data_IF_609601694229
#
_entry.id   IF_609601694229
#
_cell.length_a   1.000
_cell.length_b   1.000
_cell.length_c   1.000
_cell.angle_alpha   90.00
_cell.angle_beta   90.00
_cell.angle_gamma   90.00
#
_symmetry.space_group_name_H-M   'P 1'
#
loop_
_entity.id
_entity.type
_entity.pdbx_description
1 polymer ?
#
# COMPACT_ATOMS: atom_id res chain seq x y z
N UNK A 1 -94.83 21.74 -6.55
CA UNK A 1 -93.58 21.86 -5.71
C UNK A 1 -92.76 20.78 -6.54
N UNK A 2 -91.79 21.20 -7.35
CA UNK A 2 -91.02 20.34 -8.04
C UNK A 2 -89.74 19.10 -7.53
N UNK A 3 -89.99 18.33 -7.70
CA UNK A 3 -88.68 17.04 -7.28
C UNK A 3 -87.41 17.13 -8.49
N UNK A 4 -86.78 17.06 -8.12
CA UNK A 4 -85.85 17.85 -9.06
C UNK A 4 -84.66 15.82 -9.43
N UNK A 5 -84.59 15.65 -10.58
CA UNK A 5 -83.92 14.69 -11.52
C UNK A 5 -82.24 14.73 -11.46
N UNK A 6 -81.81 14.11 -10.93
CA UNK A 6 -80.18 14.39 -10.48
C UNK A 6 -79.63 13.33 -10.71
N UNK A 7 -80.08 12.09 -11.11
CA UNK A 7 -79.21 10.97 -11.62
C UNK A 7 -78.81 10.18 -12.58
N UNK A 8 -79.75 11.36 -14.08
CA UNK A 8 -78.96 11.03 -15.27
C UNK A 8 -77.55 11.45 -16.14
N UNK A 9 -76.96 12.53 -15.86
CA UNK A 9 -75.99 13.20 -16.11
C UNK A 9 -74.40 12.80 -15.52
N UNK A 10 -74.44 12.18 -14.35
CA UNK A 10 -72.97 11.77 -13.66
C UNK A 10 -72.48 10.58 -14.51
N UNK A 11 -73.07 10.00 -15.42
CA UNK A 11 -72.63 8.55 -16.21
C UNK A 11 -71.86 8.87 -17.15
N UNK A 12 -72.26 10.25 -17.92
CA UNK A 12 -71.79 10.56 -19.12
C UNK A 12 -70.21 11.17 -18.85
N UNK A 13 -70.28 12.20 -17.78
CA UNK A 13 -69.08 13.13 -17.26
C UNK A 13 -68.24 12.00 -17.08
N UNK A 14 -68.28 11.08 -16.13
CA UNK A 14 -67.96 9.48 -15.46
C UNK A 14 -67.16 9.15 -16.74
N UNK A 15 -67.85 8.49 -17.51
CA UNK A 15 -67.24 8.05 -18.75
C UNK A 15 -66.22 8.81 -19.55
N UNK A 16 -66.67 9.99 -19.77
CA UNK A 16 -65.64 10.72 -20.09
C UNK A 16 -63.92 10.91 -19.14
N UNK A 17 -64.52 11.13 -18.25
CA UNK A 17 -63.43 11.11 -16.67
C UNK A 17 -61.92 9.63 -17.63
N UNK A 18 -62.89 8.55 -17.20
CA UNK A 18 -62.22 7.05 -17.34
C UNK A 18 -61.36 7.28 -18.46
N UNK A 19 -62.21 7.98 -19.43
CA UNK A 19 -61.25 7.62 -21.08
C UNK A 19 -59.84 8.28 -20.57
N UNK A 20 -60.03 9.66 -20.32
CA UNK A 20 -59.04 10.46 -20.01
C UNK A 20 -57.73 10.24 -18.98
N UNK A 21 -58.13 9.26 -18.07
CA UNK A 21 -57.26 8.29 -17.28
C UNK A 21 -56.54 7.62 -17.71
N UNK A 22 -57.29 6.66 -18.64
CA UNK A 22 -56.98 5.59 -19.47
C UNK A 22 -55.84 5.95 -20.36
N UNK A 23 -56.08 6.95 -21.01
CA UNK A 23 -55.04 7.58 -21.80
C UNK A 23 -53.38 8.39 -20.98
N UNK A 24 -53.71 8.34 -19.63
CA UNK A 24 -52.91 8.74 -18.90
C UNK A 24 -52.21 7.70 -18.27
N UNK A 25 -52.50 6.78 -18.08
CA UNK A 25 -51.81 5.79 -17.71
C UNK A 25 -50.70 4.67 -18.49
N UNK A 26 -50.93 4.87 -19.87
CA UNK A 26 -49.88 4.07 -20.67
C UNK A 26 -48.75 4.83 -20.19
N UNK A 27 -48.37 6.65 -20.41
CA UNK A 27 -47.59 7.39 -20.27
C UNK A 27 -46.86 6.98 -18.69
N UNK A 28 -47.71 6.84 -17.26
CA UNK A 28 -47.38 6.74 -15.99
C UNK A 28 -46.62 5.32 -16.29
N UNK A 29 -46.75 4.39 -16.71
CA UNK A 29 -46.72 2.63 -16.60
C UNK A 29 -45.23 2.62 -17.04
N UNK A 30 -45.07 3.58 -18.50
CA UNK A 30 -43.76 3.78 -18.98
C UNK A 30 -42.77 4.27 -18.57
N UNK A 31 -42.84 5.58 -17.52
CA UNK A 31 -42.41 6.15 -16.83
C UNK A 31 -41.64 5.21 -15.58
N UNK A 32 -42.57 4.35 -15.13
CA UNK A 32 -42.54 3.65 -13.88
C UNK A 32 -40.99 2.55 -14.26
N UNK A 33 -41.51 2.36 -15.77
CA UNK A 33 -40.62 0.80 -15.95
C UNK A 33 -39.24 1.69 -16.18
N UNK A 34 -39.00 2.68 -17.00
CA UNK A 34 -37.89 3.56 -17.54
C UNK A 34 -37.12 3.74 -15.99
N UNK A 35 -37.79 4.65 -15.16
CA UNK A 35 -36.94 4.48 -13.78
C UNK A 35 -36.50 3.21 -12.71
N UNK A 36 -37.23 2.39 -13.18
CA UNK A 36 -36.99 0.97 -12.43
C UNK A 36 -35.31 0.33 -13.61
N UNK A 37 -35.73 0.66 -14.71
CA UNK A 37 -34.44 0.40 -15.28
C UNK A 37 -33.08 1.28 -15.10
N UNK A 38 -33.03 3.06 -15.63
CA UNK A 38 -32.24 3.33 -14.99
C UNK A 38 -31.86 3.37 -13.41
N UNK A 39 -32.73 3.24 -12.91
CA UNK A 39 -31.91 2.74 -11.17
C UNK A 39 -30.93 1.58 -11.39
N UNK A 40 -31.11 0.67 -12.30
CA UNK A 40 -30.58 -0.56 -11.83
C UNK A 40 -29.46 -0.18 -12.77
N UNK A 41 -29.41 -0.05 -13.68
CA UNK A 41 -28.24 0.80 -14.44
C UNK A 41 -27.34 1.68 -13.78
N UNK A 42 -27.58 2.56 -13.02
CA UNK A 42 -26.94 3.57 -12.66
C UNK A 42 -26.39 2.54 -11.16
N UNK A 43 -27.18 1.67 -10.65
CA UNK A 43 -26.18 0.95 -9.52
C UNK A 43 -24.94 0.04 -10.03
N UNK A 44 -25.12 -0.72 -11.34
CA UNK A 44 -24.38 -1.60 -11.95
C UNK A 44 -23.18 -0.72 -12.10
N UNK A 45 -23.22 0.71 -12.79
CA UNK A 45 -22.36 1.74 -13.14
C UNK A 45 -21.54 1.87 -11.94
N UNK A 46 -22.30 2.53 -11.12
CA UNK A 46 -21.51 2.78 -9.29
C UNK A 46 -20.92 1.41 -8.76
N UNK A 47 -21.42 -0.16 -8.88
CA UNK A 47 -20.69 -1.18 -8.17
C UNK A 47 -19.45 -1.19 -9.40
N UNK A 48 -19.57 -1.20 -10.45
CA UNK A 48 -18.47 -1.26 -11.69
C UNK A 48 -17.31 -0.01 -11.95
N UNK A 49 -17.72 0.93 -10.77
CA UNK A 49 -16.84 1.93 -11.18
C UNK A 49 -15.96 2.00 -9.85
N UNK A 50 -16.65 1.53 -8.61
CA UNK A 50 -15.98 0.99 -7.38
C UNK A 50 -15.14 -0.33 -7.84
N UNK A 51 -15.66 -0.98 -8.83
CA UNK A 51 -14.68 -2.69 -8.71
C UNK A 51 -13.58 -2.40 -9.61
N UNK A 52 -12.79 -1.19 -10.71
CA UNK A 52 -12.38 -0.77 -11.77
C UNK A 52 -11.01 0.23 -10.65
N UNK A 53 -11.88 0.85 -9.33
CA UNK A 53 -10.85 1.88 -8.55
C UNK A 53 -10.16 0.82 -7.68
N UNK A 54 -10.84 -0.11 -7.06
CA UNK A 54 -10.14 -1.38 -6.62
C UNK A 54 -8.86 -1.69 -7.52
N UNK A 55 -9.02 -2.71 -8.93
CA UNK A 55 -8.18 -3.36 -9.35
C UNK A 55 -6.92 -1.71 -9.90
N UNK A 56 -7.78 -0.55 -10.00
CA UNK A 56 -6.56 0.57 -10.06
C UNK A 56 -5.53 0.53 -8.72
N UNK A 57 -6.03 0.87 -7.72
CA UNK A 57 -5.46 0.27 -6.24
C UNK A 57 -4.76 -0.91 -6.44
N UNK A 58 -4.78 -2.07 -6.55
CA UNK A 58 -4.26 -3.19 -6.55
C UNK A 58 -3.08 -2.94 -7.61
N UNK A 59 -3.66 -2.52 -9.36
CA UNK A 59 -1.92 -2.47 -9.67
C UNK A 59 -1.22 -1.82 -9.46
N UNK A 60 -1.70 -0.88 -8.91
CA UNK A 60 -0.72 0.73 -8.15
C UNK A 60 0.47 -0.50 -7.32
N UNK A 61 -0.17 -0.86 -6.01
CA UNK A 61 0.16 -1.62 -5.04
C UNK A 61 1.38 -2.74 -6.12
N UNK A 62 0.59 -3.53 -6.82
CA UNK A 62 1.50 -4.98 -7.37
C UNK A 62 2.58 -4.22 -8.19
N UNK A 63 2.64 -3.38 -8.60
CA UNK A 63 3.58 -2.40 -9.84
C UNK A 63 4.66 -1.94 -8.54
N UNK A 64 4.62 -1.42 -7.34
CA UNK A 64 4.99 -1.05 -6.48
C UNK A 64 6.16 -2.20 -5.54
N UNK A 65 5.15 -3.14 -5.43
CA UNK A 65 5.93 -4.44 -5.38
C UNK A 65 7.09 -5.20 -5.84
N UNK A 66 6.58 -5.07 -7.07
CA UNK A 66 7.90 -5.26 -8.39
C UNK A 66 9.25 -4.36 -8.29
N UNK A 67 8.66 -3.16 -8.25
CA UNK A 67 9.97 -2.10 -7.64
C UNK A 67 11.08 -1.98 -6.68
N UNK A 68 10.02 -2.46 -5.30
CA UNK A 68 10.47 -3.11 -4.20
C UNK A 68 11.26 -4.18 -4.14
N UNK A 69 10.97 -5.55 -4.88
CA UNK A 69 11.65 -6.52 -5.24
C UNK A 69 12.75 -6.65 -6.21
N UNK A 70 12.76 -5.78 -6.84
CA UNK A 70 13.88 -5.38 -8.22
C UNK A 70 15.52 -4.60 -7.31
N UNK A 71 14.66 -3.73 -6.66
CA UNK A 71 15.34 -2.74 -6.20
C UNK A 71 16.47 -4.12 -4.45
N UNK A 72 15.68 -4.73 -3.54
CA UNK A 72 16.39 -5.63 -3.08
C UNK A 72 17.20 -6.70 -3.78
N UNK A 73 16.66 -6.80 -4.11
CA UNK A 73 17.40 -8.07 -5.56
C UNK A 73 18.46 -7.45 -5.91
N UNK A 74 18.65 -5.97 -6.55
CA UNK A 74 19.40 -5.28 -7.04
C UNK A 74 20.73 -5.00 -5.75
N UNK A 75 20.02 -4.72 -4.85
CA UNK A 75 20.83 -4.58 -3.38
C UNK A 75 21.73 -5.99 -3.32
N UNK A 76 20.73 -6.75 -3.02
CA UNK A 76 21.74 -8.06 -2.39
C UNK A 76 22.43 -8.65 -3.50
N UNK A 77 22.86 -7.85 -4.87
CA UNK A 77 23.45 -9.14 -5.31
C UNK A 77 24.87 -7.71 -5.59
N UNK A 78 24.97 -6.62 -5.06
CA UNK A 78 25.54 -5.65 -4.95
C UNK A 78 27.48 -6.45 -4.51
N UNK A 79 28.39 -6.21 -5.22
CA UNK A 79 29.83 -6.91 -4.56
C UNK A 79 30.28 -6.38 -3.59
N UNK A 80 29.62 -4.89 -3.59
CA UNK A 80 30.47 -4.12 -2.34
C UNK A 80 29.40 -4.51 -1.09
N UNK A 81 28.00 -4.89 -1.00
CA UNK A 81 27.81 -5.58 0.21
C UNK A 81 28.48 -6.81 0.42
N UNK A 82 28.41 -7.47 -0.61
CA UNK A 82 28.95 -8.97 -0.21
C UNK A 82 30.36 -8.69 0.21
N UNK A 83 31.33 -7.72 0.01
CA UNK A 83 32.57 -7.74 0.11
C UNK A 83 32.04 -7.25 2.22
N UNK A 84 31.41 -6.35 1.99
CA UNK A 84 31.14 -5.65 3.65
C UNK A 84 30.76 -7.21 4.67
N UNK A 85 29.67 -7.54 4.34
CA UNK A 85 28.85 -9.13 4.52
C UNK A 85 29.90 -10.03 5.29
N UNK A 86 31.25 -10.15 4.45
CA UNK A 86 32.10 -10.81 5.02
C UNK A 86 33.36 -10.54 5.74
N UNK A 87 33.28 -9.22 5.39
CA UNK A 87 34.07 -8.72 6.96
C UNK A 87 33.98 -9.14 8.11
N UNK A 88 35.22 -9.72 8.88
CA UNK A 88 35.14 -9.84 10.15
C UNK A 88 35.78 -9.11 11.22
N UNK A 89 36.88 -8.37 10.46
CA UNK A 89 37.69 -7.06 11.39
C UNK A 89 38.61 -6.51 10.15
N UNK A 90 38.15 -5.34 9.77
CA UNK A 90 38.91 -4.17 9.29
C UNK A 90 38.04 -2.97 8.77
N UNK A 91 37.93 -2.03 9.59
CA UNK A 91 37.61 -0.59 9.67
C UNK A 91 38.84 0.18 8.74
N UNK A 92 39.43 -1.13 7.80
CA UNK A 92 40.36 0.04 7.24
C UNK A 92 40.21 0.20 6.25
N UNK A 93 41.01 1.12 5.16
CA UNK A 93 40.69 2.22 3.61
C UNK A 93 39.53 1.78 2.92
N UNK A 94 39.13 0.18 2.82
CA UNK A 94 38.48 -0.17 1.62
C UNK A 94 36.94 0.46 2.11
N UNK A 95 36.56 0.54 3.58
CA UNK A 95 35.49 1.00 4.40
C UNK A 95 35.15 2.00 3.79
N UNK A 96 36.43 2.84 4.29
CA UNK A 96 36.46 4.67 3.69
C UNK A 96 35.99 4.75 2.36
N UNK A 97 36.34 4.05 1.86
CA UNK A 97 35.99 4.33 0.16
C UNK A 97 34.33 3.95 -0.17
N UNK A 98 33.98 2.26 0.26
CA UNK A 98 33.07 1.85 -0.05
C UNK A 98 31.80 2.56 0.56
N UNK A 99 31.97 2.73 1.67
CA UNK A 99 30.71 3.43 2.83
C UNK A 99 30.01 4.59 2.00
N UNK A 100 31.04 5.94 1.83
CA UNK A 100 30.34 7.03 1.07
C UNK A 100 30.15 6.44 -0.08
N UNK A 101 30.12 5.56 -0.78
CA UNK A 101 29.59 5.37 -2.28
C UNK A 101 28.08 4.82 -2.16
N UNK A 102 28.42 3.68 -1.44
CA UNK A 102 26.84 3.21 -0.82
C UNK A 102 26.01 3.75 -0.31
N UNK A 103 26.45 4.70 0.33
CA UNK A 103 25.48 5.85 0.74
C UNK A 103 24.79 6.93 -0.22
N UNK A 104 25.72 6.75 -1.30
CA UNK A 104 25.27 7.74 -2.08
C UNK A 104 24.59 6.94 -3.37
N UNK A 105 24.42 5.54 -3.29
CA UNK A 105 23.99 4.66 -3.79
C UNK A 105 22.11 4.69 -3.29
N UNK A 106 22.08 4.06 -2.01
CA UNK A 106 21.09 4.54 -1.51
C UNK A 106 20.55 5.75 -1.29
N UNK A 107 21.15 6.95 -1.11
CA UNK A 107 20.71 7.55 -1.13
C UNK A 107 19.71 7.96 -2.63
N UNK A 108 20.46 7.98 -4.40
CA UNK A 108 19.90 8.19 -4.94
C UNK A 108 18.80 6.92 -5.00
N UNK A 109 18.50 5.76 -4.66
CA UNK A 109 17.43 5.11 -4.66
C UNK A 109 16.33 5.36 -3.90
N UNK A 110 16.74 6.34 -2.67
CA UNK A 110 15.71 6.59 -1.57
C UNK A 110 14.40 7.98 -2.89
N UNK A 111 15.82 8.91 -3.48
CA UNK A 111 15.08 10.13 -3.66
C UNK A 111 14.25 10.00 -5.72
N UNK A 112 14.61 8.56 -6.16
CA UNK A 112 14.05 8.18 -7.27
C UNK A 112 13.03 7.69 -6.86
N UNK A 113 12.74 6.73 -5.93
CA UNK A 113 11.50 6.46 -5.48
C UNK A 113 10.63 6.82 -3.97
N UNK A 114 9.90 7.42 -4.39
CA UNK A 114 9.13 8.36 -3.28
C UNK A 114 8.21 7.76 -2.57
N UNK A 115 8.33 6.43 -3.06
CA UNK A 115 7.35 5.10 -2.01
C UNK A 115 8.09 4.86 -0.92
N UNK A 116 9.44 4.91 -0.85
CA UNK A 116 10.29 4.57 -0.53
C UNK A 116 10.57 5.31 1.21
N UNK A 117 10.16 5.30 2.39
CA UNK A 117 10.19 5.97 3.51
C UNK A 117 11.62 6.15 4.13
N UNK A 118 12.00 4.79 4.37
CA UNK A 118 13.62 4.79 4.56
C UNK A 118 13.68 3.30 3.95
N UNK A 119 15.32 3.50 3.65
CA UNK A 119 16.07 1.86 3.26
C UNK A 119 16.98 2.14 4.28
N UNK A 120 17.66 0.61 4.67
CA UNK A 120 19.09 0.87 5.40
C UNK A 120 19.43 -1.03 5.24
N UNK A 121 20.60 -0.88 4.77
CA UNK A 121 21.07 -2.45 5.11
C UNK A 121 22.16 -2.56 6.14
N UNK A 122 21.53 -3.75 7.41
CA UNK A 122 22.51 -4.26 8.23
C UNK A 122 23.09 -5.45 8.24
N UNK A 123 24.34 -5.42 8.57
CA UNK A 123 25.62 -6.07 8.69
C UNK A 123 25.77 -7.06 10.04
N UNK A 124 25.37 -8.46 9.83
CA UNK A 124 25.68 -9.33 11.38
C UNK A 124 27.19 -8.78 11.87
N UNK A 125 28.30 -9.28 10.73
CA UNK A 125 29.41 -9.72 11.21
C UNK A 125 30.33 -8.14 11.94
N UNK A 126 29.81 -7.12 11.18
CA UNK A 126 30.69 -5.69 11.82
C UNK A 126 29.78 -5.17 12.64
N UNK A 127 28.18 -5.41 13.00
CA UNK A 127 27.08 -4.60 13.67
C UNK A 127 27.15 -3.16 13.24
N UNK A 128 26.92 -3.42 11.82
CA UNK A 128 26.94 -1.84 10.89
C UNK A 128 25.23 -1.80 10.56
N UNK A 129 24.67 -0.69 10.87
CA UNK A 129 23.86 -0.06 9.77
C UNK A 129 24.08 0.71 8.77
N UNK A 130 23.74 0.73 7.42
CA UNK A 130 24.29 1.88 6.59
C UNK A 130 22.70 2.42 5.76
N UNK A 131 22.51 3.87 5.83
CA UNK A 131 21.20 4.04 5.78
C UNK A 131 21.97 5.09 4.55
N UNK A 132 20.40 5.80 3.79
CA UNK A 132 21.04 6.67 2.83
C UNK A 132 21.48 7.92 2.94
N UNK A 133 21.98 8.41 4.48
CA UNK A 133 22.47 9.50 4.84
C UNK A 133 23.74 9.62 5.41
N UNK A 134 23.55 7.61 6.50
CA UNK A 134 24.64 7.51 7.38
C UNK A 134 24.78 6.27 7.55
N UNK A 135 25.99 5.94 8.25
CA UNK A 135 26.18 4.50 8.88
C UNK A 135 25.84 4.70 10.15
N UNK A 136 24.93 3.90 11.18
CA UNK A 136 25.61 3.96 12.35
C UNK A 136 25.70 2.28 13.61
N UNK A 137 26.35 2.01 14.30
CA UNK A 137 25.94 1.07 15.40
C UNK A 137 25.07 0.56 15.21
N UNK A 138 24.42 -1.07 15.48
CA UNK A 138 23.27 -1.49 15.07
C UNK A 138 22.29 -0.90 16.46
N UNK A 139 23.07 -0.61 17.80
CA UNK A 139 21.96 -0.22 18.87
C UNK A 139 21.96 1.61 18.86
N UNK A 140 22.49 2.03 18.25
CA UNK A 140 22.23 3.17 18.01
C UNK A 140 21.14 3.42 17.14
N UNK A 141 21.32 2.95 16.06
CA UNK A 141 20.40 2.77 14.74
C UNK A 141 18.76 2.78 14.92
N UNK A 142 18.95 1.51 15.99
CA UNK A 142 17.79 0.96 16.70
C UNK A 142 17.01 2.00 17.79
N UNK A 143 17.50 2.88 18.28
CA UNK A 143 16.92 3.79 19.18
C UNK A 143 16.70 5.04 18.36
N UNK A 144 17.69 5.50 17.42
CA UNK A 144 17.08 6.10 16.17
C UNK A 144 15.96 6.50 15.23
N UNK A 145 15.61 4.87 15.01
CA UNK A 145 14.65 4.24 14.43
C UNK A 145 13.19 4.57 15.10
N UNK A 146 13.49 4.54 16.41
CA UNK A 146 11.87 4.89 17.70
C UNK A 146 10.91 3.46 17.69
N UNK A 147 11.61 2.34 17.44
CA UNK A 147 10.43 1.21 16.70
C UNK A 147 9.75 1.12 18.21
N UNK A 148 8.21 1.69 18.42
CA UNK A 148 7.37 1.32 19.95
C UNK A 148 6.99 0.13 20.13
N UNK A 149 6.37 -0.90 19.34
CA UNK A 149 6.21 -2.33 18.87
C UNK A 149 7.15 -3.35 19.45
N UNK A 150 8.07 -3.14 18.99
CA UNK A 150 9.27 -4.07 19.69
C UNK A 150 10.08 -3.83 20.24
N UNK A 151 11.01 -4.82 20.69
CA UNK A 151 12.09 -4.91 21.39
C UNK A 151 13.40 -4.69 20.43
N UNK A 152 14.78 -4.11 21.13
CA UNK A 152 15.77 -4.84 20.42
C UNK A 152 15.80 -6.20 19.81
N UNK A 153 15.73 -7.25 20.84
CA UNK A 153 16.03 -7.98 20.51
C UNK A 153 15.35 -8.95 19.27
N UNK A 154 14.18 -8.59 20.01
CA UNK A 154 13.17 -8.95 18.54
C UNK A 154 13.29 -8.31 17.23
N UNK A 155 13.89 -6.72 17.16
CA UNK A 155 14.32 -6.65 15.99
C UNK A 155 15.20 -6.98 15.24
N UNK A 156 16.43 -7.65 16.39
CA UNK A 156 17.85 -8.14 15.68
C UNK A 156 17.60 -9.16 14.95
N UNK A 157 16.30 -10.45 16.05
CA UNK A 157 16.34 -11.83 15.72
C UNK A 157 15.38 -11.53 14.38
N UNK A 158 15.05 -10.59 14.03
CA UNK A 158 13.92 -10.48 12.79
C UNK A 158 15.35 -10.29 11.66
N UNK A 159 15.89 -9.34 12.26
CA UNK A 159 17.04 -9.25 11.48
C UNK A 159 17.91 -10.18 10.87
N UNK A 160 17.87 -11.55 11.37
CA UNK A 160 19.11 -12.59 10.92
C UNK A 160 18.23 -13.04 11.05
N UNK A 161 17.19 -13.77 11.04
CA UNK A 161 16.04 -14.90 10.91
C UNK A 161 16.40 -14.37 8.98
N UNK A 162 16.43 -15.91 9.25
CA UNK A 162 16.51 -16.60 7.28
C UNK A 162 15.10 -15.87 6.75
N UNK A 163 14.68 -14.90 5.92
CA UNK A 163 13.58 -14.82 5.65
C UNK A 163 14.33 -13.85 3.92
N UNK A 164 12.83 -14.46 3.17
CA UNK A 164 12.88 -13.63 1.99
C UNK A 164 11.38 -13.35 1.57
N UNK A 165 11.65 -12.08 1.08
CA UNK A 165 10.33 -10.88 1.20
C UNK A 165 9.56 -11.03 2.25
N UNK A 166 10.25 -11.27 3.71
CA UNK A 166 9.22 -10.76 4.52
C UNK A 166 8.70 -9.31 4.77
N UNK A 167 7.53 -9.52 5.05
CA UNK A 167 6.58 -8.18 5.26
C UNK A 167 6.88 -8.24 6.85
N UNK A 168 6.92 -7.19 6.97
CA UNK A 168 6.29 -6.73 8.73
C UNK A 168 6.15 -5.59 9.02
N UNK A 169 4.66 -5.71 9.81
CA UNK A 169 4.47 -4.18 10.25
C UNK A 169 5.23 -3.68 11.65
N UNK A 170 5.68 -2.52 11.61
CA UNK A 170 6.03 -1.81 12.59
C UNK A 170 5.35 -0.68 13.42
N UNK A 171 5.27 -0.35 14.22
CA UNK A 171 4.51 0.86 15.08
C UNK A 171 5.56 1.67 15.53
N UNK A 172 5.38 2.70 15.00
CA UNK A 172 6.49 3.84 15.49
C UNK A 172 5.84 5.14 16.06
N UNK A 173 6.25 5.22 17.02
CA UNK A 173 5.67 6.54 17.89
C UNK A 173 6.31 7.83 17.29
N UNK A 174 5.74 8.50 16.38
CA UNK A 174 5.99 9.97 16.51
C UNK A 174 5.25 11.35 16.48
N UNK A 175 5.72 12.10 17.82
CA UNK A 175 4.29 13.26 18.21
C UNK A 175 3.42 12.38 18.43
N UNK A 176 3.47 11.35 19.81
CA UNK A 176 2.16 10.94 20.40
C UNK A 176 1.04 9.95 18.97
N UNK A 177 1.65 10.00 18.10
CA UNK A 177 1.06 9.59 16.90
C UNK A 177 0.74 7.83 16.59
N UNK A 178 0.58 6.90 16.84
CA UNK A 178 1.23 5.60 16.26
C UNK A 178 0.58 5.41 14.96
N UNK A 179 2.09 5.59 13.57
CA UNK A 179 1.98 5.71 12.11
C UNK A 179 2.45 3.95 12.16
N UNK A 180 1.50 3.21 11.95
CA UNK A 180 1.64 2.03 11.37
C UNK A 180 2.17 2.18 9.81
N UNK A 181 3.68 1.19 10.10
CA UNK A 181 4.75 1.60 8.61
C UNK A 181 4.89 0.13 7.77
N UNK A 182 4.80 -0.22 7.00
CA UNK A 182 4.87 -1.56 6.48
C UNK A 182 6.65 -1.31 5.88
N UNK A 183 7.07 -2.49 6.23
CA UNK A 183 8.79 -2.75 5.93
C UNK A 183 8.93 -4.06 5.33
N UNK A 184 9.48 -4.13 4.15
CA UNK A 184 10.16 -5.27 3.55
C UNK A 184 11.63 -5.77 4.23
N UNK A 185 11.76 -6.89 4.37
CA UNK A 185 12.53 -7.24 4.62
C UNK A 185 13.69 -8.89 4.32
N UNK A 186 14.53 -8.45 3.13
CA UNK A 186 15.06 -9.69 2.65
C UNK A 186 16.69 -9.79 2.95
N UNK A 187 16.92 -11.34 3.65
CA UNK A 187 17.83 -11.53 3.83
C UNK A 187 19.49 -11.36 3.31
N UNK A 188 20.45 -11.66 3.24
CA UNK A 188 21.29 -11.81 2.29
C UNK A 188 22.51 -12.49 2.80
N UNK A 189 23.21 -13.46 2.38
CA UNK A 189 23.21 -14.14 1.07
C UNK A 189 21.65 -14.91 0.58
N UNK A 190 21.12 -14.36 -0.34
CA UNK A 190 19.95 -15.45 -1.20
C UNK A 190 20.66 -16.76 -1.74
N UNK A 191 21.49 -16.56 -2.38
CA UNK A 191 22.28 -17.99 -2.54
C UNK A 191 22.99 -18.91 -2.06
N UNK A 192 22.98 -18.97 -0.67
CA UNK A 192 23.98 -20.32 0.45
C UNK A 192 22.35 -20.14 1.59
N UNK A 193 22.72 -21.57 1.58
CA UNK A 193 21.94 -22.19 2.78
C UNK A 193 22.72 -21.86 4.65
N UNK A 194 23.30 -21.15 3.86
CA UNK A 194 23.87 -20.48 5.53
C UNK A 194 23.41 -19.57 6.17
N UNK A 195 23.38 -19.04 7.23
CA UNK A 195 23.21 -18.07 8.30
C UNK A 195 22.99 -17.21 7.43
N UNK A 196 21.82 -15.90 7.58
CA UNK A 196 22.47 -14.54 7.00
C UNK A 196 23.03 -13.80 7.42
N UNK A 197 24.04 -13.07 6.72
CA UNK A 197 25.22 -12.30 7.10
C UNK A 197 24.47 -10.47 7.50
N UNK A 198 23.63 -10.47 6.30
CA UNK A 198 22.96 -9.32 6.29
C UNK A 198 21.72 -9.34 5.78
N UNK A 199 20.95 -8.12 6.28
CA UNK A 199 19.47 -7.92 5.84
C UNK A 199 19.55 -6.79 5.33
N UNK A 200 18.24 -6.56 4.01
CA UNK A 200 18.01 -4.74 3.65
C UNK A 200 16.94 -4.60 3.77
N UNK A 201 16.71 -3.63 4.18
CA UNK A 201 15.24 -3.33 5.14
C UNK A 201 14.64 -1.97 4.21
N UNK A 202 13.43 -2.55 3.73
CA UNK A 202 12.58 -1.17 2.98
C UNK A 202 11.13 -0.53 3.65
N UNK A 203 11.31 0.50 4.00
CA UNK A 203 9.87 1.12 4.59
C UNK A 203 9.31 1.36 3.57
N UNK A 204 7.92 1.25 3.20
CA UNK A 204 6.99 2.10 2.78
C UNK A 204 6.28 3.28 2.82
N UNK A 205 6.17 4.16 1.97
CA UNK A 205 5.56 5.37 2.82
C UNK A 205 3.92 4.59 2.26
N UNK A 206 2.94 4.75 3.42
CA UNK A 206 1.48 4.47 3.33
C UNK A 206 0.85 5.95 3.24
N UNK A 207 1.27 6.78 3.25
CA UNK A 207 0.81 8.45 2.61
C UNK A 207 0.68 8.13 1.07
N UNK A 208 1.54 7.95 0.33
CA UNK A 208 1.49 7.77 -1.10
C UNK A 208 0.71 6.46 -2.01
N UNK A 209 0.54 5.64 -1.47
CA UNK A 209 -0.92 4.88 -1.77
C UNK A 209 -2.44 5.40 -0.91
#
# INVERSE_FOLDING_TARGET
MKVNKFFGKRSIIFSFLISYLCVFIVPILSNIFIYKKSLKVVEQEINQANTDMLHQVQQTLDSRLVDVNNLLLLISLDNRILSLMYAKDQLNAVNKYILPQMIDDLHSYTVTNSFIKNLYVFFKNTDLIITPNVSFDTQYAYKHFNYSSISYQEWYDIMTEKSHNKVIVFSKDHNKQSNKSIAFVQSIPMQYKKDPLASVVIELDTAVF
#
